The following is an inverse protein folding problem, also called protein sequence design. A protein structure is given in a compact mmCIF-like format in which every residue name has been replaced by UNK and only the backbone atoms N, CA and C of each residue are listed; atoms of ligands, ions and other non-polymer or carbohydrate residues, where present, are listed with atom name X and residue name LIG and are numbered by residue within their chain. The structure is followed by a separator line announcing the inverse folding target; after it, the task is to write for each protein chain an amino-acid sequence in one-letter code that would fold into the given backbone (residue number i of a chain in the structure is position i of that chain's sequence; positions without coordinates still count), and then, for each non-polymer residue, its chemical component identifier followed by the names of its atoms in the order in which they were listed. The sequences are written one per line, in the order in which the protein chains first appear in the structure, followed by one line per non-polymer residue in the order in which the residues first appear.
data_IF_752878235482
#
_entry.id   IF_752878235482
#
_cell.length_a   1.000
_cell.length_b   1.000
_cell.length_c   1.000
_cell.angle_alpha   90.00
_cell.angle_beta   90.00
_cell.angle_gamma   90.00
#
_symmetry.space_group_name_H-M   'P 1'
#
loop_
_entity.id
_entity.type
_entity.pdbx_description
1 polymer ?
#
# COMPACT_ATOMS: atom_id res chain seq x y z
N UNK A 1 1.01 -33.41 -5.65
CA UNK A 1 -0.07 -32.14 -5.11
C UNK A 1 -0.25 -31.75 -4.18
N UNK A 2 0.59 -30.51 -3.60
CA UNK A 2 0.07 -29.82 -1.96
C UNK A 2 -1.06 -29.52 -1.63
N UNK A 3 -1.84 -29.56 -0.55
CA UNK A 3 -2.76 -29.40 -0.39
C UNK A 3 -3.48 -27.97 -0.56
N UNK A 4 -1.94 -27.07 -0.74
CA UNK A 4 -2.94 -25.93 -0.65
C UNK A 4 -2.57 -25.20 -1.74
N UNK A 5 -2.18 -25.82 -2.92
CA UNK A 5 -2.47 -25.78 -4.58
C UNK A 5 -4.23 -26.69 -5.09
N UNK A 6 -4.50 -27.40 -4.28
CA UNK A 6 -5.99 -27.86 -4.64
C UNK A 6 -7.06 -26.85 -4.04
N UNK A 7 -6.58 -26.37 -2.82
CA UNK A 7 -7.74 -25.19 -2.12
C UNK A 7 -7.81 -23.85 -2.97
N UNK A 8 -6.40 -23.65 -3.90
CA UNK A 8 -6.12 -21.79 -3.93
C UNK A 8 -6.78 -22.13 -5.71
N UNK A 9 -7.04 -23.19 -6.21
CA UNK A 9 -7.87 -23.10 -7.79
C UNK A 9 -9.34 -22.52 -7.70
N UNK A 10 -10.11 -22.86 -6.71
CA UNK A 10 -11.38 -22.12 -6.60
C UNK A 10 -11.90 -20.89 -6.24
N UNK A 11 -10.82 -20.87 -4.72
CA UNK A 11 -10.94 -19.51 -4.50
C UNK A 11 -10.13 -18.45 -5.34
N UNK A 12 -8.84 -18.68 -6.25
CA UNK A 12 -8.20 -18.07 -7.57
C UNK A 12 -9.58 -17.38 -8.34
N UNK A 13 -10.10 -18.50 -8.81
CA UNK A 13 -11.36 -18.42 -9.36
C UNK A 13 -12.43 -17.27 -9.05
N UNK A 14 -12.90 -17.55 -7.97
CA UNK A 14 -13.92 -16.68 -7.37
C UNK A 14 -13.00 -15.08 -7.39
N UNK A 15 -12.24 -14.93 -6.87
CA UNK A 15 -11.37 -13.61 -6.91
C UNK A 15 -11.08 -13.09 -8.92
N UNK A 16 -10.82 -13.89 -9.34
CA UNK A 16 -10.97 -13.73 -10.95
C UNK A 16 -12.03 -13.12 -11.34
N UNK A 17 -13.10 -13.93 -11.23
CA UNK A 17 -14.71 -12.98 -11.45
C UNK A 17 -14.53 -12.00 -10.59
N UNK A 18 -14.78 -11.99 -9.53
CA UNK A 18 -15.27 -10.75 -9.07
C UNK A 18 -14.35 -9.20 -9.85
N UNK A 19 -13.01 -9.71 -9.74
CA UNK A 19 -12.26 -8.46 -10.35
C UNK A 19 -12.56 -8.40 -11.80
N UNK A 20 -13.02 -9.56 -12.95
CA UNK A 20 -13.66 -9.28 -14.13
C UNK A 20 -15.13 -8.24 -13.68
N UNK A 21 -15.70 -8.29 -12.84
CA UNK A 21 -17.07 -8.05 -12.67
C UNK A 21 -16.65 -6.50 -12.35
N UNK A 22 -16.11 -5.98 -11.25
CA UNK A 22 -15.47 -4.74 -11.14
C UNK A 22 -14.73 -4.19 -11.94
N UNK A 23 -14.45 -4.50 -13.18
CA UNK A 23 -13.75 -3.94 -14.03
C UNK A 23 -14.55 -3.20 -15.31
N UNK A 24 -16.58 -3.76 -15.34
CA UNK A 24 -16.88 -3.23 -15.82
C UNK A 24 -17.73 -2.22 -15.58
N UNK A 25 -17.36 -1.53 -14.15
CA UNK A 25 -17.57 -0.64 -13.41
C UNK A 25 -17.01 0.42 -12.92
N UNK A 26 -15.79 -0.10 -13.42
CA UNK A 26 -14.35 0.82 -13.08
C UNK A 26 -14.38 2.66 -13.29
N UNK A 27 -15.50 3.66 -13.97
CA UNK A 27 -16.02 4.65 -13.87
C UNK A 27 -16.45 5.27 -13.40
N UNK A 28 -17.47 4.07 -12.82
CA UNK A 28 -18.41 4.66 -11.06
C UNK A 28 -18.07 4.32 -10.14
N UNK A 29 -16.82 3.25 -10.21
CA UNK A 29 -16.36 2.80 -8.98
C UNK A 29 -14.97 4.18 -8.32
N UNK A 30 -14.38 4.68 -9.66
CA UNK A 30 -13.31 6.03 -9.28
C UNK A 30 -14.31 6.64 -8.95
N UNK A 31 -15.89 7.35 -9.33
CA UNK A 31 -16.12 8.06 -8.81
C UNK A 31 -16.56 8.25 -7.55
N UNK A 32 -16.86 6.88 -6.91
CA UNK A 32 -17.31 6.93 -5.67
C UNK A 32 -16.38 6.71 -5.16
N UNK A 33 -15.07 6.26 -5.43
CA UNK A 33 -13.85 6.62 -4.58
C UNK A 33 -13.40 8.15 -4.32
N UNK A 34 -13.72 8.74 -5.20
CA UNK A 34 -13.13 10.10 -5.47
C UNK A 34 -14.27 10.55 -4.23
N UNK A 35 -15.64 10.79 -4.67
CA UNK A 35 -16.49 11.07 -3.60
C UNK A 35 -16.04 10.98 -1.63
N UNK A 36 -15.82 9.40 -1.63
CA UNK A 36 -15.65 8.99 -0.34
C UNK A 36 -14.43 9.41 0.28
N UNK A 37 -13.14 9.82 -1.14
CA UNK A 37 -11.52 9.74 -0.42
C UNK A 37 -12.14 11.67 0.08
N UNK A 38 -12.46 12.22 -0.37
CA UNK A 38 -12.79 14.25 -0.24
C UNK A 38 -13.71 14.09 0.69
N UNK A 39 -15.18 13.48 0.68
CA UNK A 39 -15.49 13.67 1.76
C UNK A 39 -14.86 13.29 3.56
N UNK A 40 -14.02 12.32 2.91
CA UNK A 40 -13.30 11.34 4.56
C UNK A 40 -12.16 12.47 5.05
N UNK A 41 -11.40 13.20 3.83
CA UNK A 41 -10.32 14.49 3.91
C UNK A 41 -10.68 15.57 4.44
N UNK A 42 -11.93 16.13 4.24
CA UNK A 42 -12.65 17.99 4.34
C UNK A 42 -12.11 18.49 5.15
N UNK A 43 -11.93 17.81 6.84
CA UNK A 43 -11.52 18.24 7.84
C UNK A 43 -10.21 18.37 8.14
N UNK A 44 -9.31 17.70 7.54
CA UNK A 44 -7.53 17.51 7.27
C UNK A 44 -7.34 18.96 6.48
N UNK A 45 -6.12 19.08 7.06
CA UNK A 45 -5.29 20.60 6.56
C UNK A 45 -5.39 20.66 5.27
N UNK A 46 -5.16 19.66 4.93
CA UNK A 46 -5.34 19.34 3.27
C UNK A 46 -6.99 19.76 2.44
N UNK A 47 -7.51 19.09 3.12
CA UNK A 47 -8.54 19.36 2.81
C UNK A 47 -9.74 20.86 2.79
N UNK A 48 -8.84 21.50 3.90
CA UNK A 48 -9.29 22.88 4.26
C UNK A 48 -8.29 23.70 3.42
N UNK A 49 -7.20 23.83 3.31
CA UNK A 49 -6.27 24.66 2.00
C UNK A 49 -6.64 23.79 0.45
N UNK A 50 -7.40 23.03 0.05
CA UNK A 50 -7.87 22.87 -1.02
C UNK A 50 -9.68 22.92 -1.08
N UNK A 51 -10.09 23.43 0.09
CA UNK A 51 -11.89 23.56 -0.03
C UNK A 51 -12.59 22.61 -0.66
N UNK A 52 -12.23 21.41 0.30
CA UNK A 52 -12.95 19.81 0.03
C UNK A 52 -14.18 19.94 0.35
N UNK A 53 -14.88 20.97 0.88
CA UNK A 53 -16.56 21.36 1.52
C UNK A 53 -17.22 22.17 0.43
N UNK A 54 -16.89 22.33 -0.80
CA UNK A 54 -17.20 23.30 -1.92
C UNK A 54 -17.01 22.27 -2.76
N UNK A 55 -16.40 20.87 -3.22
CA UNK A 55 -16.34 20.01 -4.09
C UNK A 55 -17.31 19.34 -4.15
N UNK A 56 -18.18 18.79 -5.19
CA UNK A 56 -19.11 18.60 -6.21
C UNK A 56 -19.44 17.39 -6.72
N UNK A 57 -17.84 17.50 -7.36
CA UNK A 57 -17.53 16.80 -8.96
C UNK A 57 -16.52 16.72 -9.44
N UNK A 58 -16.11 15.92 -10.53
CA UNK A 58 -14.67 15.96 -10.48
C UNK A 58 -13.98 17.04 -11.02
N UNK A 59 -15.05 17.98 -11.81
CA UNK A 59 -14.63 19.36 -12.58
C UNK A 59 -14.25 20.12 -11.06
N UNK A 60 -14.55 20.60 -10.31
CA UNK A 60 -14.53 21.40 -9.59
C UNK A 60 -13.17 20.79 -8.45
N UNK A 61 -12.96 19.21 -8.39
CA UNK A 61 -12.15 19.16 -7.78
C UNK A 61 -10.84 18.83 -8.46
N UNK A 62 -10.99 19.05 -9.96
CA UNK A 62 -9.30 19.26 -10.52
C UNK A 62 -9.46 20.95 -10.86
N UNK A 63 -10.10 21.53 -9.95
CA UNK A 63 -9.99 23.08 -10.41
C UNK A 63 -9.36 22.95 -9.04
N UNK A 64 -9.51 23.01 -7.65
CA UNK A 64 -9.24 22.64 -6.40
C UNK A 64 -8.01 22.36 -6.13
N UNK A 65 -7.38 21.40 -6.69
CA UNK A 65 -6.24 20.36 -6.13
C UNK A 65 -5.50 20.05 -7.49
N UNK A 66 -4.07 21.22 -7.30
CA UNK A 66 -3.43 21.14 -8.72
C UNK A 66 -2.72 19.83 -8.30
N UNK A 67 -2.11 19.21 -9.36
CA UNK A 67 -0.91 18.32 -9.75
C UNK A 67 0.53 18.60 -8.91
N UNK A 68 1.14 17.94 -8.40
CA UNK A 68 2.16 18.53 -7.57
C UNK A 68 3.41 17.18 -7.88
N UNK A 69 4.71 17.14 -7.36
CA UNK A 69 5.41 16.15 -7.35
C UNK A 69 5.64 16.27 -5.39
N UNK A 70 6.62 15.06 -5.05
CA UNK A 70 6.71 15.01 -3.82
C UNK A 70 7.04 16.53 -2.78
N UNK A 71 7.58 17.48 -3.75
CA UNK A 71 7.98 18.53 -2.97
C UNK A 71 7.24 19.58 -3.01
N UNK A 72 6.04 19.65 -3.61
CA UNK A 72 4.68 20.20 -3.28
C UNK A 72 4.10 19.60 -2.13
N UNK A 73 4.67 18.63 -1.73
CA UNK A 73 3.75 18.00 0.08
C UNK A 73 4.84 18.35 1.00
N UNK A 74 6.06 18.59 0.49
CA UNK A 74 6.83 18.48 1.85
C UNK A 74 6.52 18.73 3.35
N UNK A 75 5.65 20.58 3.46
CA UNK A 75 5.35 20.66 4.08
C UNK A 75 4.34 20.66 4.81
N UNK A 76 3.82 19.30 3.88
CA UNK A 76 2.57 18.72 4.93
C UNK A 76 3.36 17.64 5.44
N UNK A 77 4.14 16.65 4.76
CA UNK A 77 5.06 15.68 5.38
C UNK A 77 5.75 15.93 6.47
N UNK A 78 6.51 17.04 6.74
CA UNK A 78 7.37 17.70 7.54
C UNK A 78 6.64 17.90 8.96
N UNK A 79 5.19 18.69 8.88
CA UNK A 79 4.01 18.68 10.22
C UNK A 79 3.62 16.94 10.24
N UNK A 80 3.47 16.08 9.49
CA UNK A 80 3.49 14.65 9.65
C UNK A 80 4.50 13.85 11.00
N UNK A 81 5.50 14.18 10.20
CA UNK A 81 7.25 13.36 10.69
C UNK A 81 7.75 14.24 12.21
N UNK A 82 6.60 15.46 12.60
CA UNK A 82 6.47 16.28 14.23
C UNK A 82 5.34 15.54 14.63
N UNK A 83 4.70 14.46 14.27
CA UNK A 83 3.53 14.08 14.84
C UNK A 83 2.30 14.71 14.87
N UNK A 84 2.17 15.89 13.76
CA UNK A 84 0.70 16.45 13.49
C UNK A 84 -0.18 15.36 12.76
N UNK A 85 -1.47 15.90 13.70
CA UNK A 85 -2.30 14.74 13.60
C UNK A 85 -2.89 15.34 12.14
N UNK A 86 -3.84 14.46 10.94
CA UNK A 86 -4.73 15.04 10.12
C UNK A 86 -4.70 16.29 9.13
N UNK A 87 -3.22 15.83 8.57
CA UNK A 87 -2.88 16.68 7.90
C UNK A 87 -3.29 16.76 5.87
N UNK A 88 -2.82 15.61 6.18
CA UNK A 88 -2.99 14.93 4.69
C UNK A 88 -4.38 14.01 5.04
N UNK A 89 -4.47 13.12 5.85
CA UNK A 89 -5.63 12.46 5.92
C UNK A 89 -5.93 12.24 7.55
N UNK A 90 -7.14 11.90 8.08
CA UNK A 90 -7.51 11.49 9.17
C UNK A 90 -6.21 11.09 10.53
N UNK A 91 -6.59 11.39 11.66
CA UNK A 91 -5.35 10.92 12.53
C UNK A 91 -3.67 10.81 11.93
N UNK A 92 -2.97 10.07 12.46
CA UNK A 92 -2.07 9.34 12.00
C UNK A 92 -1.91 8.77 10.98
N UNK A 93 -0.90 8.40 10.07
CA UNK A 93 -0.67 7.81 9.13
C UNK A 93 0.08 6.42 10.25
N UNK A 94 -0.74 4.98 9.86
CA UNK A 94 -0.10 4.18 10.88
C UNK A 94 1.39 3.55 10.13
N UNK A 95 1.79 4.06 9.01
CA UNK A 95 3.40 3.98 9.16
C UNK A 95 3.77 5.44 7.49
N UNK A 96 5.01 5.03 7.97
CA UNK A 96 5.50 6.13 6.68
C UNK A 96 6.53 5.27 6.21
N UNK A 97 6.41 5.27 4.68
CA UNK A 97 7.07 4.10 3.72
C UNK A 97 8.32 5.15 3.61
N UNK A 98 9.69 4.78 3.52
CA UNK A 98 10.93 5.87 3.08
C UNK A 98 10.90 4.87 1.24
N UNK A 99 11.37 5.78 1.15
CA UNK A 99 11.97 5.99 -0.48
C UNK A 99 13.23 6.13 -0.77
N UNK A 100 14.51 5.78 -0.90
CA UNK A 100 15.70 6.42 -1.81
C UNK A 100 15.64 6.94 -2.69
N UNK A 101 14.95 8.41 -2.63
CA UNK A 101 14.95 9.62 -3.45
C UNK A 101 16.11 9.34 -3.98
N UNK A 102 16.58 9.78 -5.18
CA UNK A 102 17.90 10.32 -5.62
C UNK A 102 18.25 11.28 -5.99
N UNK A 103 16.72 12.31 -5.95
CA UNK A 103 16.86 13.95 -5.73
C UNK A 103 17.32 14.69 -4.37
N UNK A 104 16.46 14.97 -3.69
CA UNK A 104 15.66 15.21 -2.80
C UNK A 104 16.19 14.98 -1.42
N UNK A 105 16.72 13.78 -1.50
CA UNK A 105 16.98 12.81 0.52
C UNK A 105 16.27 11.52 0.01
N UNK A 106 15.80 11.40 1.15
CA UNK A 106 14.99 10.14 1.59
C UNK A 106 13.78 10.89 1.40
N UNK A 107 12.60 10.18 0.83
CA UNK A 107 11.21 10.55 0.87
C UNK A 107 10.37 9.48 1.95
N UNK A 108 9.42 10.40 2.83
CA UNK A 108 8.52 9.38 3.44
C UNK A 108 7.14 9.29 2.72
N UNK A 109 6.41 8.35 2.60
CA UNK A 109 4.92 8.29 2.22
C UNK A 109 4.32 8.00 2.99
N UNK A 110 3.55 8.84 3.86
CA UNK A 110 2.15 8.32 4.73
C UNK A 110 1.31 7.28 3.48
N UNK A 111 1.54 6.09 4.77
CA UNK A 111 0.31 4.83 4.39
C UNK A 111 -0.57 4.66 5.86
N UNK A 112 -1.91 4.97 5.26
CA UNK A 112 -2.84 5.36 6.46
C UNK A 112 -3.80 3.91 6.91
N UNK A 113 -4.36 3.77 7.50
CA UNK A 113 -4.80 2.24 8.50
C UNK A 113 -5.96 1.57 7.52
N UNK A 114 -6.42 2.59 6.78
CA UNK A 114 -7.15 2.14 5.45
C UNK A 114 -6.80 1.51 4.14
N UNK A 115 -5.57 1.72 3.78
CA UNK A 115 -4.49 1.97 2.67
C UNK A 115 -4.00 0.56 2.89
N UNK A 116 -3.74 -0.10 4.19
CA UNK A 116 -2.83 -1.38 4.35
C UNK A 116 -3.26 -2.17 3.75
N UNK A 117 -4.78 -2.40 3.75
CA UNK A 117 -5.05 -4.09 3.30
C UNK A 117 -5.20 -4.00 1.85
N UNK A 118 -4.90 -2.61 0.82
CA UNK A 118 -5.13 -2.56 -0.60
C UNK A 118 -3.57 -3.00 -1.11
N UNK A 119 -2.52 -2.95 -0.42
CA UNK A 119 -1.29 -3.20 -0.72
C UNK A 119 -1.07 -4.97 -1.04
N UNK A 120 -1.56 -5.47 0.50
CA UNK A 120 -1.75 -7.02 0.16
C UNK A 120 -2.74 -7.66 -0.04
N UNK A 121 -4.12 -6.96 -0.31
CA UNK A 121 -4.71 -7.69 -1.09
C UNK A 121 -4.59 -7.63 -2.97
N UNK A 122 -3.47 -6.89 -2.85
CA UNK A 122 -2.92 -6.40 -4.50
C UNK A 122 -2.05 -7.33 -5.07
N UNK A 123 -1.47 -7.57 -3.73
CA UNK A 123 -0.69 -8.79 -4.35
C UNK A 123 -0.61 -9.86 -3.77
N UNK A 124 -1.98 -10.31 -3.17
CA UNK A 124 -2.88 -11.56 -3.39
C UNK A 124 -3.28 -11.41 -4.59
N UNK A 125 -4.40 -10.73 -5.07
CA UNK A 125 -5.36 -10.83 -5.81
C UNK A 125 -4.18 -11.14 -7.41
N UNK A 126 -3.10 -10.11 -7.69
CA UNK A 126 -2.71 -10.21 -8.80
C UNK A 126 -1.78 -11.80 -8.89
N UNK A 127 -1.20 -12.48 -7.63
CA UNK A 127 -0.82 -13.98 -7.94
C UNK A 127 -2.24 -14.79 -8.02
N UNK A 128 -3.31 -14.35 -7.45
CA UNK A 128 -4.64 -15.45 -7.67
C UNK A 128 -5.22 -14.98 -9.44
N UNK A 129 -5.20 -14.14 -9.66
CA UNK A 129 -5.26 -13.82 -11.09
C UNK A 129 -4.63 -14.47 -12.30
N UNK A 130 -3.10 -14.57 -11.89
CA UNK A 130 -2.16 -15.39 -13.13
C UNK A 130 -2.79 -16.65 -12.46
N UNK A 131 -2.65 -17.33 -11.59
CA UNK A 131 -3.35 -18.48 -11.42
C UNK A 131 -4.65 -19.51 -11.99
N UNK A 132 -5.74 -18.61 -11.66
CA UNK A 132 -6.89 -18.50 -12.61
C UNK A 132 -6.61 -18.20 -14.19
N UNK A 133 -5.70 -17.30 -14.58
CA UNK A 133 -5.60 -17.09 -15.74
C UNK A 133 -4.33 -17.91 -16.62
N UNK A 134 -3.60 -18.78 -16.59
CA UNK A 134 -2.75 -19.35 -17.07
C UNK A 134 -2.78 -21.15 -16.61
N UNK A 135 -3.62 -21.25 -15.12
CA UNK A 135 -3.85 -22.67 -14.93
C UNK A 135 -2.60 -22.74 -13.99
N UNK A 136 -1.74 -22.15 -14.26
CA UNK A 136 -0.30 -22.51 -13.21
C UNK A 136 -0.25 -22.54 -12.17
N UNK A 137 -0.54 -23.66 -10.89
CA UNK A 137 -0.45 -23.06 -9.61
C UNK A 137 0.83 -23.80 -8.68
N UNK A 138 1.90 -24.30 -9.88
CA UNK A 138 2.91 -24.81 -8.97
C UNK A 138 3.96 -24.54 -8.22
N UNK A 139 4.06 -23.22 -8.56
CA UNK A 139 4.48 -22.15 -7.88
C UNK A 139 4.40 -21.83 -6.45
N UNK A 140 3.24 -22.24 -6.29
CA UNK A 140 2.65 -22.09 -4.84
C UNK A 140 2.46 -22.90 -3.49
N UNK A 141 3.43 -24.17 -4.30
CA UNK A 141 3.94 -24.61 -3.32
C UNK A 141 5.43 -25.01 -3.59
N UNK A 142 6.33 -24.31 -4.33
CA UNK A 142 7.79 -24.00 -4.48
C UNK A 142 8.53 -23.11 -3.39
N UNK A 143 9.38 -22.98 -2.80
CA UNK A 143 10.28 -21.96 -2.60
C UNK A 143 10.55 -21.21 -3.14
N UNK A 144 9.84 -19.51 -2.20
CA UNK A 144 9.82 -17.98 -2.65
C UNK A 144 10.99 -17.28 -2.06
N UNK A 145 11.85 -16.66 -2.96
CA UNK A 145 12.41 -16.11 -2.88
C UNK A 145 12.14 -14.57 -2.92
N UNK A 146 12.25 -13.98 -1.60
CA UNK A 146 11.51 -12.29 -1.23
C UNK A 146 12.66 -11.40 -1.16
N UNK A 147 13.10 -10.73 -2.03
CA UNK A 147 14.51 -9.89 -1.32
C UNK A 147 13.42 -8.93 -0.93
N UNK A 148 13.33 -8.19 0.50
CA UNK A 148 12.63 -7.11 0.87
C UNK A 148 13.68 -6.18 1.34
N UNK A 149 13.49 -5.08 1.40
CA UNK A 149 13.93 -3.90 2.52
C UNK A 149 14.00 -4.76 3.78
N UNK A 150 14.83 -4.17 4.61
CA UNK A 150 14.87 -4.38 6.10
C UNK A 150 13.41 -4.56 7.06
N UNK A 151 12.92 -5.60 7.73
CA UNK A 151 11.76 -5.17 8.39
C UNK A 151 12.09 -4.84 9.48
N UNK A 152 12.81 -4.08 9.78
CA UNK A 152 12.94 -3.32 10.93
C UNK A 152 12.14 -1.89 10.67
N UNK A 153 11.80 -1.46 11.70
CA UNK A 153 11.39 -0.22 11.88
C UNK A 153 11.79 0.51 12.84
N UNK A 154 11.99 1.86 12.64
CA UNK A 154 12.44 3.27 13.19
C UNK A 154 11.21 3.80 13.69
N UNK A 155 11.37 5.06 14.76
CA UNK A 155 10.14 6.21 14.83
C UNK A 155 10.57 7.38 14.27
N UNK A 156 9.29 8.04 13.50
CA UNK A 156 9.47 9.26 13.29
C UNK A 156 7.99 9.76 13.40
N UNK A 157 8.39 10.84 14.15
CA UNK A 157 7.03 11.55 15.05
C UNK A 157 6.46 10.46 15.55
N UNK A 158 6.82 9.56 16.44
CA UNK A 158 5.81 8.70 17.12
C UNK A 158 5.38 7.20 15.97
N UNK A 159 5.96 7.78 14.83
CA UNK A 159 5.02 6.68 13.43
C UNK A 159 5.98 5.52 13.01
N UNK A 160 5.67 4.14 13.10
CA UNK A 160 6.32 3.54 12.54
C UNK A 160 6.90 3.61 11.38
N UNK A 161 8.75 3.53 10.96
CA UNK A 161 8.86 3.92 9.23
C UNK A 161 9.81 3.13 9.19
N UNK A 162 9.84 3.16 7.59
CA UNK A 162 10.75 1.92 7.02
C UNK A 162 10.31 1.65 5.62
N UNK A 163 11.25 0.67 4.98
CA UNK A 163 11.23 0.53 3.54
C UNK A 163 9.48 0.10 3.08
N UNK A 164 8.81 0.29 2.61
CA UNK A 164 7.40 -0.69 2.20
C UNK A 164 7.99 -2.01 1.75
N UNK A 165 8.66 -2.58 1.53
CA UNK A 165 8.82 -4.13 1.56
C UNK A 165 8.79 -5.05 3.08
N UNK A 166 9.36 -3.98 3.71
CA UNK A 166 9.53 -4.12 5.12
C UNK A 166 8.45 -4.21 5.88
N UNK A 167 7.78 -3.06 5.62
CA UNK A 167 6.34 -3.14 6.29
C UNK A 167 5.60 -4.02 5.96
N UNK A 168 5.43 -4.24 4.84
CA UNK A 168 4.24 -5.20 4.30
C UNK A 168 5.08 -6.65 5.13
N UNK A 169 6.05 -6.98 5.44
CA UNK A 169 6.95 -8.40 5.99
C UNK A 169 5.56 -8.39 7.35
N UNK A 170 5.34 -7.83 7.83
CA UNK A 170 4.68 -7.69 9.11
C UNK A 170 3.04 -8.16 8.88
N UNK A 171 2.34 -8.19 7.47
CA UNK A 171 1.31 -8.26 7.17
C UNK A 171 0.87 -9.52 6.64
N UNK A 172 2.39 -10.08 6.49
CA UNK A 172 1.78 -11.78 5.55
C UNK A 172 1.92 -12.45 6.78
N UNK A 173 0.86 -13.34 6.22
CA UNK A 173 -0.02 -14.65 7.53
C UNK A 173 1.18 -15.31 7.71
N UNK A 174 0.96 -16.17 8.92
CA UNK A 174 2.59 -16.98 9.52
C UNK A 174 2.45 -18.53 8.04
N UNK A 175 1.47 -18.65 7.84
CA UNK A 175 1.46 -20.09 7.02
C UNK A 175 1.30 -19.51 5.93
N UNK A 176 1.96 -18.22 5.08
CA UNK A 176 3.10 -18.19 4.01
C UNK A 176 3.82 -18.16 3.75
N UNK A 177 4.73 -17.57 5.47
CA UNK A 177 6.00 -17.60 5.35
C UNK A 177 6.70 -18.90 5.24
N UNK A 178 6.26 -19.91 5.43
CA UNK A 178 7.21 -21.43 5.37
C UNK A 178 7.72 -21.75 4.26
N UNK A 179 7.59 -21.07 3.55
CA UNK A 179 8.09 -21.57 2.07
C UNK A 179 8.85 -20.23 1.62
N UNK A 180 8.97 -19.30 2.11
CA UNK A 180 9.39 -18.01 1.95
C UNK A 180 10.94 -17.85 2.30
N UNK A 181 12.04 -17.46 1.63
CA UNK A 181 12.99 -17.21 1.83
C UNK A 181 14.08 -16.02 1.94
N UNK A 182 14.80 -15.26 2.40
CA UNK A 182 15.14 -15.88 3.44
C UNK A 182 14.73 -15.18 4.92
N UNK A 183 15.03 -16.06 5.85
CA UNK A 183 14.73 -15.89 7.32
C UNK A 183 14.00 -14.14 7.72
N UNK A 184 13.39 -14.44 8.35
CA UNK A 184 13.39 -13.03 8.95
C UNK A 184 14.60 -12.16 9.41
N UNK A 185 15.37 -13.10 10.57
CA UNK A 185 16.85 -12.58 10.80
C UNK A 185 17.92 -11.96 9.78
N UNK A 186 17.75 -12.85 8.75
CA UNK A 186 18.45 -12.88 7.28
C UNK A 186 18.14 -11.56 6.45
N UNK A 187 16.68 -11.37 6.39
CA UNK A 187 16.02 -9.98 5.69
C UNK A 187 16.66 -8.41 6.65
N UNK A 188 16.81 -8.99 7.75
CA UNK A 188 17.18 -7.93 8.96
C UNK A 188 18.48 -7.49 8.58
N UNK A 189 19.83 -8.50 7.96
CA UNK A 189 21.20 -7.91 7.62
C UNK A 189 21.27 -7.14 6.88
N UNK A 190 21.60 -5.67 7.63
CA UNK A 190 21.61 -4.79 6.67
C UNK A 190 22.93 -4.50 5.43
N UNK A 191 23.98 -5.18 5.68
CA UNK A 191 25.21 -5.26 4.08
C UNK A 191 24.56 -6.65 3.27
N UNK A 192 24.90 -6.26 2.41
CA UNK A 192 24.34 -6.89 1.11
C UNK A 192 25.66 -7.89 1.18
N UNK A 193 26.53 -7.73 1.10
CA UNK A 193 27.85 -8.83 0.79
C UNK A 193 27.90 -9.80 2.03
N UNK A 194 27.02 -9.33 3.31
CA UNK A 194 26.97 -10.25 4.50
C UNK A 194 25.40 -11.35 3.94
N UNK A 195 24.80 -10.67 3.46
CA UNK A 195 23.02 -11.26 3.17
C UNK A 195 22.83 -11.95 2.39
#
# INVERSE_FOLDING_TARGET
MNIKSLLAKPFASVVHRQIKKEQLTAVADQQSILNQLVKSAKGTQFGKNHHFDQITDYASFKKAVPIRDYEGFREYIEQIKKGTQNVLWKGLPLYLAKTSGTTSGIKYIPISKESISNHISGARNAILTYMSGSGNTDFAGGKMIFLSGSPELERVGGIPTGRLSGIVNHHIPQYLKGNQLPSFETNCIEEWETK
#
